data_IF_739473652475
#
_entry.id   IF_739473652475
#
_cell.length_a   1.000
_cell.length_b   1.000
_cell.length_c   1.000
_cell.angle_alpha   90.00
_cell.angle_beta   90.00
_cell.angle_gamma   90.00
#
_symmetry.space_group_name_H-M   'P 1'
#
loop_
_entity.id
_entity.type
_entity.pdbx_description
1 polymer ?
#
# COMPACT_ATOMS: atom_id res chain seq x y z
N UNK A 1 59.14 -38.78 14.92
CA UNK A 1 57.96 -39.06 13.54
C UNK A 1 58.08 -38.11 12.64
N UNK A 2 57.46 -38.65 11.24
CA UNK A 2 57.35 -37.61 9.78
C UNK A 2 55.80 -37.50 9.94
N UNK A 3 55.63 -36.31 9.13
CA UNK A 3 54.12 -36.18 8.56
C UNK A 3 53.82 -36.89 7.43
N UNK A 4 52.53 -37.27 6.94
CA UNK A 4 52.61 -38.23 5.99
C UNK A 4 52.98 -37.36 4.66
N UNK A 5 53.41 -38.47 3.78
CA UNK A 5 54.05 -38.60 2.64
C UNK A 5 54.89 -36.99 3.03
N UNK A 6 55.86 -36.87 3.66
CA UNK A 6 56.66 -35.89 4.02
C UNK A 6 58.38 -36.76 3.25
N UNK A 7 59.74 -36.01 3.23
CA UNK A 7 60.81 -36.30 4.12
C UNK A 7 61.20 -35.86 5.01
N UNK A 8 62.23 -36.68 5.49
CA UNK A 8 62.55 -36.50 6.49
C UNK A 8 64.25 -36.84 6.95
N UNK A 9 64.68 -35.32 7.16
CA UNK A 9 66.47 -35.79 7.39
C UNK A 9 67.30 -35.90 8.19
N UNK A 10 67.70 -37.56 8.48
CA UNK A 10 67.99 -37.64 9.53
C UNK A 10 69.28 -37.20 9.76
N UNK A 11 69.96 -36.88 11.31
CA UNK A 11 70.91 -36.31 11.76
C UNK A 11 71.17 -36.88 13.22
N UNK A 12 72.78 -37.55 12.99
CA UNK A 12 73.34 -37.93 14.41
C UNK A 12 73.81 -37.11 15.29
N UNK A 13 74.39 -36.81 16.57
CA UNK A 13 75.21 -36.43 17.59
C UNK A 13 75.82 -37.28 17.61
N UNK A 14 77.09 -36.93 18.45
CA UNK A 14 77.92 -37.67 19.31
C UNK A 14 78.85 -38.38 18.33
N UNK A 15 79.31 -38.98 19.00
CA UNK A 15 80.64 -40.00 18.27
C UNK A 15 82.12 -39.55 17.89
N UNK A 16 83.13 -39.92 19.02
CA UNK A 16 84.47 -38.96 18.18
C UNK A 16 85.31 -40.22 16.92
N UNK A 17 86.19 -39.21 16.23
CA UNK A 17 86.48 -39.57 15.13
C UNK A 17 85.85 -39.43 14.11
N UNK A 18 86.30 -39.46 13.13
CA UNK A 18 85.97 -38.97 11.57
C UNK A 18 85.37 -39.41 10.38
N UNK A 19 84.90 -40.85 10.72
CA UNK A 19 84.25 -41.75 10.19
C UNK A 19 83.09 -41.69 9.30
N UNK A 20 82.47 -41.16 8.36
CA UNK A 20 81.71 -41.25 7.65
C UNK A 20 80.09 -42.28 8.81
N UNK A 21 79.16 -41.25 8.18
CA UNK A 21 77.94 -41.77 8.45
C UNK A 21 76.87 -41.84 7.35
N UNK A 22 76.65 -43.30 7.68
CA UNK A 22 74.91 -43.69 7.21
C UNK A 22 73.93 -43.97 7.62
N UNK A 23 72.68 -44.12 7.45
CA UNK A 23 71.81 -44.38 7.57
C UNK A 23 71.07 -45.92 6.59
N UNK A 24 70.55 -46.84 7.71
CA UNK A 24 69.92 -47.61 7.06
C UNK A 24 68.56 -48.17 7.82
N UNK A 25 67.65 -48.32 6.87
CA UNK A 25 66.38 -49.14 7.49
C UNK A 25 66.47 -50.47 8.05
N UNK A 26 66.41 -50.72 9.35
CA UNK A 26 67.10 -52.22 9.93
C UNK A 26 65.24 -53.08 9.81
N UNK A 27 63.82 -52.01 9.43
CA UNK A 27 62.62 -52.75 8.99
C UNK A 27 61.66 -51.55 8.34
N UNK A 28 61.63 -52.24 7.26
CA UNK A 28 60.78 -51.24 6.76
C UNK A 28 59.32 -51.32 7.23
N UNK A 29 59.10 -52.45 8.17
CA UNK A 29 57.59 -52.29 8.65
C UNK A 29 56.26 -51.89 7.53
N UNK A 30 55.67 -51.30 8.26
CA UNK A 30 54.32 -50.64 7.63
C UNK A 30 54.10 -49.57 6.50
N UNK A 31 55.46 -48.57 7.46
CA UNK A 31 55.80 -47.51 6.82
C UNK A 31 56.16 -47.16 5.27
N UNK A 32 56.73 -48.60 4.94
CA UNK A 32 57.42 -49.04 3.65
C UNK A 32 58.60 -47.56 3.19
N UNK A 33 59.13 -47.86 4.25
CA UNK A 33 60.53 -46.73 4.45
C UNK A 33 61.55 -46.82 3.78
N UNK A 34 61.98 -46.10 3.22
CA UNK A 34 63.45 -45.98 2.35
C UNK A 34 64.42 -44.90 2.60
N UNK A 35 66.00 -45.25 2.53
CA UNK A 35 66.77 -44.00 2.42
C UNK A 35 67.46 -43.79 1.49
N UNK A 36 67.50 -42.38 1.23
CA UNK A 36 68.58 -41.76 -0.10
C UNK A 36 69.68 -41.15 0.30
N UNK A 37 70.63 -41.27 0.97
CA UNK A 37 72.10 -40.53 1.76
C UNK A 37 71.08 -39.99 3.13
N UNK A 38 71.00 -38.92 3.21
CA UNK A 38 70.29 -38.88 5.19
C UNK A 38 69.00 -38.48 4.62
N UNK A 39 68.29 -38.96 3.71
CA UNK A 39 66.50 -38.52 3.51
C UNK A 39 65.51 -39.54 4.20
N UNK A 40 65.33 -39.72 4.88
CA UNK A 40 63.60 -41.03 4.96
C UNK A 40 62.32 -40.33 4.13
N UNK A 41 62.10 -41.61 3.41
CA UNK A 41 60.61 -41.19 2.72
C UNK A 41 60.09 -42.23 3.43
N UNK A 42 58.46 -42.18 3.20
CA UNK A 42 57.87 -43.42 3.56
C UNK A 42 56.27 -43.80 2.58
N UNK A 43 56.12 -44.26 2.14
CA UNK A 43 54.54 -44.74 1.59
C UNK A 43 53.52 -45.16 2.46
N UNK A 44 53.65 -45.26 3.90
CA UNK A 44 52.69 -46.06 4.49
C UNK A 44 51.47 -44.74 5.33
N UNK A 45 50.72 -45.40 5.33
CA UNK A 45 49.59 -44.20 6.15
C UNK A 45 50.14 -43.66 7.56
N UNK A 46 49.26 -43.37 8.23
CA UNK A 46 49.41 -42.61 9.33
C UNK A 46 49.18 -43.79 10.39
N UNK A 47 49.98 -43.74 11.28
CA UNK A 47 50.32 -44.68 12.41
C UNK A 47 51.19 -45.81 11.96
N UNK A 48 51.52 -46.10 10.53
CA UNK A 48 52.75 -47.11 10.15
C UNK A 48 53.91 -46.78 10.86
N UNK A 49 54.68 -47.53 10.88
CA UNK A 49 56.02 -47.24 11.44
C UNK A 49 57.11 -47.84 11.01
N UNK A 50 58.73 -47.43 10.71
CA UNK A 50 59.49 -48.55 10.84
C UNK A 50 60.75 -48.19 11.35
N UNK A 51 61.66 -49.00 11.24
CA UNK A 51 63.43 -48.62 12.14
C UNK A 51 64.18 -48.18 11.32
N UNK A 52 65.18 -47.42 12.09
CA UNK A 52 66.00 -46.91 11.36
C UNK A 52 67.49 -47.06 12.60
N UNK A 53 68.56 -47.31 11.96
CA UNK A 53 69.93 -47.56 12.35
C UNK A 53 70.75 -46.48 11.86
N UNK A 54 71.61 -45.86 12.25
CA UNK A 54 72.98 -45.10 12.06
C UNK A 54 73.92 -45.84 12.34
N UNK A 55 74.83 -45.60 11.34
CA UNK A 55 76.34 -46.41 11.46
C UNK A 55 77.16 -45.28 10.64
N UNK A 56 78.40 -45.28 11.85
CA UNK A 56 79.45 -43.76 11.69
C UNK A 56 80.88 -45.25 11.51
N UNK A 57 81.17 -45.35 10.46
CA UNK A 57 82.23 -46.08 9.96
C UNK A 57 83.49 -46.32 10.87
N UNK A 58 84.69 -46.98 10.56
CA UNK A 58 85.74 -47.05 11.27
C UNK A 58 86.59 -45.78 10.67
N UNK A 59 87.37 -45.33 11.60
CA UNK A 59 88.48 -44.18 11.56
C UNK A 59 90.05 -44.38 11.80
N UNK A 60 90.99 -44.36 11.93
CA UNK A 60 92.25 -44.42 11.99
C UNK A 60 92.30 -44.86 13.49
N UNK A 61 91.65 -44.39 14.14
CA UNK A 61 91.78 -44.47 15.61
C UNK A 61 90.49 -45.03 16.47
N UNK A 62 89.56 -45.18 16.16
CA UNK A 62 88.47 -46.16 16.44
C UNK A 62 87.32 -46.87 15.64
N UNK A 63 86.74 -47.82 16.48
CA UNK A 63 86.17 -48.58 15.67
C UNK A 63 84.41 -47.91 15.33
N UNK A 64 84.32 -49.06 14.36
CA UNK A 64 83.28 -48.51 13.70
C UNK A 64 81.68 -48.75 14.89
N UNK A 65 80.74 -47.72 15.05
CA UNK A 65 79.66 -47.90 15.71
C UNK A 65 78.22 -47.93 15.27
N UNK A 66 77.13 -48.41 15.83
CA UNK A 66 75.76 -48.41 15.17
C UNK A 66 75.20 -47.69 16.27
N UNK A 67 74.06 -47.27 16.41
CA UNK A 67 73.17 -46.68 17.20
C UNK A 67 72.22 -48.03 17.56
N UNK A 68 71.31 -47.26 18.58
CA UNK A 68 70.52 -48.35 18.99
C UNK A 68 69.31 -47.86 18.05
N UNK A 69 68.55 -49.18 17.54
CA UNK A 69 67.50 -48.74 16.09
C UNK A 69 66.28 -47.68 17.19
N UNK A 70 66.17 -46.71 16.13
CA UNK A 70 64.92 -45.65 16.23
C UNK A 70 63.56 -46.07 15.37
N UNK A 71 62.29 -46.21 15.78
CA UNK A 71 60.79 -46.02 15.50
C UNK A 71 60.78 -44.48 14.84
N UNK A 72 60.98 -44.81 14.06
CA UNK A 72 60.16 -43.64 13.00
C UNK A 72 58.19 -43.82 12.35
N UNK A 73 57.54 -43.36 12.91
CA UNK A 73 56.07 -43.69 13.13
C UNK A 73 55.60 -41.90 12.15
N UNK A 74 54.60 -42.56 11.12
CA UNK A 74 54.00 -41.45 10.10
C UNK A 74 52.64 -40.82 11.03
N UNK A 75 52.85 -39.58 10.68
CA UNK A 75 51.54 -38.51 11.68
C UNK A 75 50.52 -37.91 10.59
N UNK A 76 49.60 -37.55 10.91
CA UNK A 76 49.32 -36.64 10.26
C UNK A 76 49.96 -35.69 9.77
N UNK A 77 49.45 -35.28 8.22
CA UNK A 77 50.02 -34.13 7.52
C UNK A 77 48.90 -33.10 7.88
N UNK A 78 49.33 -31.56 8.77
CA UNK A 78 48.29 -30.69 8.56
C UNK A 78 48.04 -30.03 7.46
N UNK A 79 46.68 -29.89 7.44
CA UNK A 79 45.78 -29.17 6.51
C UNK A 79 45.20 -27.82 6.98
N UNK A 80 45.06 -26.79 6.38
CA UNK A 80 44.06 -25.52 6.92
C UNK A 80 42.86 -25.73 5.54
N UNK A 81 41.53 -25.98 6.14
CA UNK A 81 40.46 -26.09 5.30
C UNK A 81 39.55 -24.81 5.52
N UNK A 82 38.93 -24.12 5.08
CA UNK A 82 38.35 -22.43 4.87
C UNK A 82 37.17 -23.09 3.85
N UNK A 83 35.90 -22.77 4.81
CA UNK A 83 34.27 -23.04 4.09
C UNK A 83 34.39 -21.44 3.40
N UNK A 84 33.25 -21.64 2.12
CA UNK A 84 33.15 -20.81 1.09
C UNK A 84 31.91 -20.02 1.60
N UNK A 85 31.68 -18.71 1.82
CA UNK A 85 30.98 -18.25 2.53
C UNK A 85 29.20 -18.24 1.02
N UNK A 86 28.37 -18.50 1.63
CA UNK A 86 27.38 -18.46 0.17
C UNK A 86 25.76 -17.79 0.97
N UNK A 87 24.84 -17.77 0.10
CA UNK A 87 23.91 -17.05 0.13
C UNK A 87 22.63 -17.81 -0.23
N UNK A 88 21.07 -17.69 0.40
CA UNK A 88 20.04 -18.22 -0.47
C UNK A 88 18.81 -16.94 -0.25
N UNK A 89 18.03 -17.13 -0.75
CA UNK A 89 16.60 -16.26 -0.66
C UNK A 89 15.73 -17.23 0.88
N UNK A 90 14.98 -16.69 1.50
CA UNK A 90 13.99 -17.54 2.39
C UNK A 90 13.22 -18.62 1.62
N UNK A 91 12.97 -19.30 2.13
CA UNK A 91 11.83 -20.64 1.36
C UNK A 91 12.61 -20.93 -0.39
N UNK A 92 13.91 -20.60 -0.38
CA UNK A 92 14.97 -21.23 -0.95
C UNK A 92 15.81 -22.20 -0.97
N UNK A 93 16.04 -23.50 -2.07
CA UNK A 93 16.79 -24.27 -1.45
C UNK A 93 18.13 -24.09 -1.36
N UNK A 94 19.18 -25.42 -0.60
CA UNK A 94 20.17 -24.74 0.06
C UNK A 94 21.29 -24.82 -0.90
N UNK A 95 22.16 -23.68 -1.10
CA UNK A 95 23.49 -23.77 -2.15
C UNK A 95 23.89 -25.01 -1.96
N UNK A 96 24.74 -26.02 -2.51
CA UNK A 96 26.37 -26.27 -2.16
C UNK A 96 27.31 -25.90 -1.41
N UNK A 97 27.50 -26.49 -0.30
CA UNK A 97 28.86 -25.85 0.24
C UNK A 97 30.11 -26.37 -0.15
N UNK A 98 30.70 -25.32 -0.01
CA UNK A 98 32.19 -25.67 -0.65
C UNK A 98 33.23 -25.42 0.26
N UNK A 99 34.48 -25.68 -0.06
CA UNK A 99 35.30 -25.21 0.75
C UNK A 99 37.14 -24.98 -0.63
N UNK A 100 37.77 -24.30 0.38
CA UNK A 100 38.87 -24.37 -0.41
C UNK A 100 39.80 -24.74 0.76
N UNK A 101 41.24 -25.39 0.15
CA UNK A 101 42.84 -25.91 0.90
C UNK A 101 43.76 -24.51 0.91
N UNK A 102 43.29 -23.43 2.38
CA UNK A 102 43.94 -22.55 2.21
C UNK A 102 45.67 -22.56 3.06
N UNK A 103 45.62 -23.75 3.25
CA UNK A 103 47.03 -23.67 4.07
C UNK A 103 47.43 -25.54 3.83
N UNK A 104 48.60 -25.98 3.87
CA UNK A 104 49.10 -27.33 3.43
C UNK A 104 48.46 -27.42 2.09
N UNK A 105 48.38 -28.76 1.52
CA UNK A 105 47.72 -29.78 0.23
C UNK A 105 47.85 -30.63 0.51
N UNK A 106 47.20 -31.46 -0.01
CA UNK A 106 46.51 -33.18 -0.51
C UNK A 106 48.13 -33.23 -1.27
N UNK A 107 48.40 -34.80 -0.93
CA UNK A 107 48.76 -35.69 -2.13
C UNK A 107 48.27 -35.64 -3.27
N UNK A 108 49.19 -35.86 -3.78
CA UNK A 108 48.47 -36.20 -5.73
C UNK A 108 47.51 -37.60 -5.78
N UNK A 109 46.28 -37.24 -6.17
CA UNK A 109 45.46 -38.85 -5.95
C UNK A 109 44.56 -38.68 -4.89
N UNK A 110 44.87 -37.56 -3.51
CA UNK A 110 44.37 -37.99 -2.38
C UNK A 110 42.97 -37.03 -2.18
N UNK A 111 41.83 -37.75 -1.52
CA UNK A 111 40.64 -36.13 -1.64
C UNK A 111 39.83 -36.37 -0.10
N UNK A 112 39.26 -35.27 0.08
CA UNK A 112 38.53 -35.41 1.46
C UNK A 112 37.56 -36.00 1.38
N UNK A 113 36.69 -37.04 1.94
CA UNK A 113 35.52 -37.56 2.04
C UNK A 113 34.56 -36.95 3.03
N UNK A 114 33.14 -36.80 2.90
CA UNK A 114 32.15 -36.41 3.24
C UNK A 114 31.70 -35.25 3.04
N UNK A 115 30.85 -34.17 3.85
CA UNK A 115 30.58 -32.77 3.29
C UNK A 115 30.80 -32.14 4.46
N UNK A 116 30.81 -30.74 4.15
CA UNK A 116 30.48 -29.44 5.10
C UNK A 116 29.63 -29.72 5.72
N UNK A 117 28.84 -29.29 6.46
CA UNK A 117 27.71 -29.31 7.40
C UNK A 117 27.50 -27.72 7.99
N UNK A 118 25.86 -27.15 7.97
CA UNK A 118 25.37 -26.19 8.56
C UNK A 118 24.44 -26.39 9.93
N UNK A 119 24.74 -25.19 10.89
CA UNK A 119 23.80 -24.93 11.55
C UNK A 119 22.28 -25.06 10.87
N UNK A 120 21.36 -26.04 12.09
CA UNK A 120 19.78 -25.90 11.34
C UNK A 120 19.23 -24.77 11.62
N UNK A 121 18.12 -24.32 10.55
CA UNK A 121 17.40 -22.67 10.38
C UNK A 121 16.94 -22.58 9.05
N UNK A 122 15.73 -22.25 8.93
CA UNK A 122 15.40 -21.75 7.67
C UNK A 122 15.12 -19.83 7.39
N UNK A 123 14.66 -19.62 8.67
CA UNK A 123 14.24 -18.55 8.32
C UNK A 123 15.57 -17.07 8.48
N UNK A 124 15.31 -15.72 8.17
CA UNK A 124 16.16 -15.28 7.98
C UNK A 124 17.10 -14.58 8.77
N UNK A 125 18.51 -14.92 8.56
CA UNK A 125 19.82 -15.13 9.27
C UNK A 125 20.94 -15.78 8.87
N UNK A 126 21.89 -15.40 9.80
CA UNK A 126 23.00 -16.32 9.33
C UNK A 126 23.58 -17.18 10.24
N UNK A 127 23.83 -18.60 9.29
CA UNK A 127 23.62 -20.14 10.01
C UNK A 127 25.20 -20.47 9.40
N UNK A 128 26.01 -20.99 10.64
CA UNK A 128 27.71 -21.10 10.95
C UNK A 128 27.34 -22.91 9.99
N UNK A 129 28.41 -22.51 9.45
CA UNK A 129 29.18 -24.04 7.80
C UNK A 129 30.33 -24.17 9.08
N UNK A 130 30.05 -25.26 9.52
CA UNK A 130 31.31 -26.49 9.90
C UNK A 130 31.99 -27.13 8.98
N UNK A 131 32.84 -27.86 9.53
CA UNK A 131 33.37 -28.97 9.21
C UNK A 131 32.19 -30.56 8.76
N UNK A 132 31.16 -30.90 9.29
CA UNK A 132 30.66 -31.48 9.09
C UNK A 132 30.94 -33.06 9.49
N UNK A 133 31.57 -33.71 8.08
CA UNK A 133 31.30 -35.44 8.33
C UNK A 133 33.05 -35.31 6.88
N UNK A 134 33.13 -33.93 6.64
CA UNK A 134 34.86 -33.43 6.23
C UNK A 134 36.16 -34.34 6.50
N UNK A 135 36.21 -35.45 5.72
CA UNK A 135 37.52 -36.01 6.82
C UNK A 135 38.91 -37.03 5.74
N UNK A 136 39.68 -37.18 5.90
CA UNK A 136 40.66 -37.82 5.58
C UNK A 136 41.26 -38.54 6.51
N UNK A 137 41.95 -40.11 6.97
CA UNK A 137 42.68 -40.19 8.23
C UNK A 137 43.97 -40.00 7.99
N UNK A 138 44.61 -39.67 7.09
CA UNK A 138 45.97 -38.97 7.00
C UNK A 138 45.89 -37.60 7.03
N UNK A 139 45.19 -36.52 7.39
CA UNK A 139 45.24 -35.44 7.34
C UNK A 139 44.46 -34.99 8.70
N UNK A 140 45.73 -34.12 9.52
CA UNK A 140 44.46 -33.30 10.56
C UNK A 140 44.44 -32.05 9.88
N UNK A 141 43.00 -31.74 9.94
CA UNK A 141 42.23 -30.65 9.30
C UNK A 141 42.34 -29.73 10.62
N UNK A 142 42.59 -28.54 10.29
CA UNK A 142 42.04 -27.75 11.00
C UNK A 142 40.64 -26.63 10.57
N UNK A 143 40.51 -26.80 10.36
CA UNK A 143 38.66 -26.05 10.11
C UNK A 143 38.72 -24.55 10.27
N UNK A 144 38.31 -23.93 9.31
CA UNK A 144 37.99 -22.12 9.68
C UNK A 144 36.45 -22.17 8.64
N UNK A 145 35.26 -21.80 9.53
CA UNK A 145 34.37 -21.78 9.39
C UNK A 145 33.97 -21.00 8.60
N UNK A 146 32.85 -20.67 8.06
CA UNK A 146 31.67 -19.61 7.26
C UNK A 146 30.60 -19.54 7.71
N UNK A 147 29.75 -18.40 6.99
CA UNK A 147 28.43 -18.60 7.05
C UNK A 147 27.47 -19.02 5.77
N UNK A 148 26.14 -19.56 6.10
CA UNK A 148 25.17 -19.50 5.02
C UNK A 148 24.35 -17.83 5.73
N UNK A 149 24.18 -16.73 4.54
CA UNK A 149 22.88 -16.22 4.94
C UNK A 149 21.97 -16.75 4.52
N UNK A 150 20.98 -16.38 4.99
CA UNK A 150 19.25 -16.50 4.53
C UNK A 150 19.01 -14.98 4.72
N UNK A 151 18.34 -14.48 3.41
CA UNK A 151 18.22 -12.96 2.82
C UNK A 151 16.44 -13.18 2.88
N UNK A 152 15.86 -11.80 3.22
CA UNK A 152 14.66 -11.94 3.51
C UNK A 152 13.80 -12.26 1.50
N UNK A 153 12.49 -12.55 1.35
CA UNK A 153 11.89 -12.90 0.35
C UNK A 153 11.25 -11.74 -0.77
N UNK A 154 11.04 -11.37 -1.52
CA UNK A 154 11.25 -10.10 -1.56
C UNK A 154 8.99 -10.28 -2.25
N UNK A 155 8.49 -9.40 -2.04
CA UNK A 155 7.27 -9.81 -1.63
C UNK A 155 6.32 -8.33 -1.73
N UNK A 156 5.74 -7.90 -3.22
CA UNK A 156 4.63 -6.94 -3.40
C UNK A 156 3.18 -7.08 -2.93
N UNK A 157 2.52 -6.15 -1.90
CA UNK A 157 1.25 -6.45 -1.49
C UNK A 157 0.76 -5.16 -1.83
N UNK A 158 -0.87 -4.88 -2.76
CA UNK A 158 -1.43 -3.86 -3.26
C UNK A 158 -2.38 -3.62 -2.69
N UNK A 159 -3.15 -2.99 -1.52
CA UNK A 159 -4.01 -2.49 -1.04
C UNK A 159 -5.41 -2.50 -2.15
N UNK A 160 -6.55 -2.91 -1.85
CA UNK A 160 -7.74 -2.39 -2.24
C UNK A 160 -8.28 -1.27 -2.40
N UNK A 161 -8.33 -0.39 -3.78
CA UNK A 161 -9.55 0.69 -2.87
C UNK A 161 -10.75 0.67 -2.05
N UNK A 162 -11.27 1.50 -1.69
CA UNK A 162 -12.28 1.37 -0.90
C UNK A 162 -13.07 2.61 -0.60
N UNK A 163 -14.70 3.05 -0.65
CA UNK A 163 -15.37 4.02 -0.41
C UNK A 163 -16.63 3.54 0.51
N UNK A 164 -16.97 4.48 0.79
CA UNK A 164 -17.94 4.69 1.76
C UNK A 164 -18.98 6.42 1.82
N UNK A 165 -19.86 6.08 2.45
CA UNK A 165 -20.78 7.28 2.61
C UNK A 165 -20.84 7.94 3.95
N UNK A 166 -20.88 9.26 3.75
CA UNK A 166 -20.56 9.88 5.50
C UNK A 166 -21.20 9.91 6.27
N UNK A 167 -20.99 9.28 7.13
CA UNK A 167 -21.59 8.15 8.50
C UNK A 167 -22.03 7.30 8.42
N UNK A 168 -21.30 6.33 7.24
CA UNK A 168 -21.42 4.63 7.58
C UNK A 168 -20.37 4.37 8.17
N UNK A 169 -20.32 2.95 8.79
CA UNK A 169 -19.08 2.69 9.04
C UNK A 169 -18.17 2.04 8.24
N UNK A 170 -17.15 2.02 8.68
CA UNK A 170 -16.10 1.38 7.45
C UNK A 170 -16.20 0.48 6.98
N UNK A 171 -16.23 -0.43 5.90
CA UNK A 171 -15.78 -1.51 4.95
C UNK A 171 -14.60 -1.89 5.68
N UNK A 172 -14.16 -3.47 5.63
CA UNK A 172 -13.20 -4.07 5.84
C UNK A 172 -11.99 -3.93 4.71
N UNK A 173 -10.80 -3.64 4.89
CA UNK A 173 -9.78 -3.48 4.18
C UNK A 173 -8.94 -5.05 4.04
N UNK A 174 -8.66 -4.77 2.70
CA UNK A 174 -8.25 -5.69 1.88
C UNK A 174 -7.16 -5.55 0.78
N UNK A 175 -6.45 -6.48 0.95
CA UNK A 175 -4.88 -6.10 -0.26
C UNK A 175 -5.04 -7.98 -0.88
N UNK A 176 -4.02 -7.71 -2.14
CA UNK A 176 -3.39 -8.77 -2.80
C UNK A 176 -2.04 -8.80 -2.73
N UNK A 177 -1.56 -10.05 -3.27
CA UNK A 177 -0.15 -10.16 -2.94
C UNK A 177 -0.06 -10.11 -5.01
N UNK A 178 0.50 -9.10 -5.47
CA UNK A 178 0.83 -8.78 -6.32
C UNK A 178 1.95 -8.66 -7.39
N UNK A 179 3.22 -9.13 -6.41
CA UNK A 179 4.36 -10.19 -6.65
C UNK A 179 4.48 -10.84 -5.88
N UNK A 180 5.45 -11.61 -6.10
CA UNK A 180 6.60 -12.97 -5.23
C UNK A 180 4.81 -13.86 -4.80
N UNK A 181 5.22 -14.48 -3.84
CA UNK A 181 4.61 -15.85 -3.08
C UNK A 181 5.07 -16.05 -1.91
N UNK A 182 4.38 -16.27 -0.73
CA UNK A 182 4.44 -17.08 0.01
C UNK A 182 4.59 -18.31 0.51
N UNK A 183 6.17 -18.67 1.27
CA UNK A 183 6.15 -19.62 1.10
C UNK A 183 5.52 -20.85 2.05
N UNK A 184 5.26 -22.08 1.53
CA UNK A 184 4.49 -22.85 2.23
C UNK A 184 2.99 -22.60 2.66
N UNK A 185 2.74 -22.27 4.17
CA UNK A 185 1.66 -22.16 4.56
C UNK A 185 1.99 -21.04 5.79
N UNK A 186 2.76 -19.91 5.62
CA UNK A 186 3.27 -18.66 5.82
C UNK A 186 2.05 -17.69 5.82
N UNK A 187 2.00 -16.76 6.88
CA UNK A 187 1.20 -15.51 6.90
C UNK A 187 1.37 -14.64 7.40
N UNK A 188 0.90 -13.46 7.10
CA UNK A 188 1.59 -11.91 7.78
C UNK A 188 1.04 -11.75 8.87
N UNK A 189 1.31 -11.11 9.77
CA UNK A 189 1.18 -10.98 11.16
C UNK A 189 0.60 -9.34 11.33
N UNK A 190 -0.17 -8.71 11.74
CA UNK A 190 -0.90 -7.44 12.06
C UNK A 190 -2.34 -7.48 10.95
N UNK A 191 -2.31 -5.99 10.23
CA UNK A 191 -3.33 -5.60 10.05
C UNK A 191 -3.26 -4.38 8.84
N UNK A 192 -3.43 -4.21 7.98
CA UNK A 192 -3.46 -2.79 7.37
C UNK A 192 -4.32 -1.99 7.68
N UNK A 193 -4.06 -0.53 7.41
CA UNK A 193 -5.10 0.72 8.33
C UNK A 193 -5.06 1.40 7.08
N UNK A 194 -5.91 2.62 7.36
CA UNK A 194 -6.21 3.68 6.75
C UNK A 194 -6.16 4.88 7.57
N UNK A 195 -5.37 6.05 7.12
CA UNK A 195 -5.21 6.99 7.88
C UNK A 195 -7.00 7.69 8.41
N UNK A 196 -6.65 8.63 9.91
CA UNK A 196 -7.69 8.47 10.35
C UNK A 196 -8.37 10.10 9.36
N UNK A 197 -9.44 9.93 9.80
CA UNK A 197 -10.60 11.08 9.54
C UNK A 197 -11.91 10.67 8.77
N UNK A 198 -12.84 11.49 9.38
CA UNK A 198 -14.50 11.16 8.72
C UNK A 198 -15.07 12.49 7.96
N UNK A 199 -14.53 13.01 7.38
CA UNK A 199 -15.09 14.17 6.48
C UNK A 199 -15.07 13.53 5.06
N UNK A 200 -15.77 14.33 4.37
CA UNK A 200 -15.51 13.96 2.99
C UNK A 200 -13.84 14.09 2.51
N UNK A 201 -13.41 13.00 1.36
CA UNK A 201 -11.81 13.56 1.11
C UNK A 201 -11.87 12.07 0.87
N UNK A 202 -10.03 11.72 0.37
CA UNK A 202 -9.69 10.96 0.34
C UNK A 202 -8.11 10.54 1.14
N UNK A 203 -8.48 8.78 1.84
CA UNK A 203 -7.55 8.78 2.93
C UNK A 203 -6.44 7.59 2.49
N UNK A 204 -5.75 7.76 2.38
CA UNK A 204 -4.48 6.00 2.32
C UNK A 204 -4.59 4.95 3.12
N UNK A 205 -4.99 3.96 2.23
CA UNK A 205 -5.02 3.10 2.92
C UNK A 205 -3.24 2.30 3.12
N UNK A 206 -2.84 2.50 4.03
CA UNK A 206 -1.26 1.51 3.84
C UNK A 206 -1.50 0.50 4.88
N UNK A 207 0.08 0.42 4.81
CA UNK A 207 0.63 -1.23 5.21
C UNK A 207 0.08 -1.47 6.63
N UNK A 208 0.16 -0.55 7.81
CA UNK A 208 -0.38 -0.37 8.92
C UNK A 208 0.94 -0.99 10.07
N UNK A 209 0.44 -1.92 10.54
CA UNK A 209 1.50 -3.43 11.40
C UNK A 209 1.34 -5.02 10.57
N UNK A 210 1.08 -4.91 9.13
CA UNK A 210 1.16 -6.13 8.26
C UNK A 210 2.46 -6.43 8.48
N UNK A 211 2.95 -7.24 9.14
CA UNK A 211 4.67 -7.94 9.07
C UNK A 211 4.68 -9.23 8.63
N UNK A 212 6.42 -10.07 8.53
CA UNK A 212 6.68 -11.06 8.91
C UNK A 212 8.05 -11.18 8.13
N UNK A 213 9.09 -11.19 8.77
CA UNK A 213 10.27 -11.14 9.24
C UNK A 213 10.97 -11.72 8.16
N UNK A 214 10.84 -12.87 7.55
CA UNK A 214 10.60 -13.41 6.47
C UNK A 214 10.70 -12.61 4.86
N UNK A 215 10.24 -11.99 4.88
CA UNK A 215 9.58 -11.00 4.10
C UNK A 215 10.02 -9.53 3.43
N UNK A 216 10.60 -9.17 2.75
CA UNK A 216 11.28 -7.96 2.45
C UNK A 216 9.52 -6.99 1.41
N UNK A 217 8.50 -6.47 2.61
CA UNK A 217 7.27 -6.10 2.17
C UNK A 217 7.32 -4.86 1.51
N UNK A 218 7.20 -4.72 -0.23
CA UNK A 218 6.69 -3.82 -0.75
C UNK A 218 5.22 -3.28 -0.98
N UNK A 219 4.47 -2.32 0.13
CA UNK A 219 3.03 -2.33 -0.16
C UNK A 219 2.83 -1.09 -0.57
N UNK A 220 2.57 -1.05 -1.70
CA UNK A 220 1.24 -0.33 -2.65
C UNK A 220 0.47 -0.05 -1.86
N UNK A 221 -0.22 1.49 -2.12
CA UNK A 221 -0.84 2.00 -0.84
C UNK A 221 -2.13 1.91 -1.39
N UNK A 222 -3.64 1.95 -1.04
CA UNK A 222 -4.89 2.49 -1.80
C UNK A 222 -5.09 3.66 -1.32
N UNK A 223 -6.65 3.61 -1.57
CA UNK A 223 -7.43 4.46 -1.57
C UNK A 223 -8.74 4.94 -0.51
N UNK A 224 -9.26 5.28 0.27
CA UNK A 224 -10.17 5.22 1.19
C UNK A 224 -10.93 6.63 1.04
N UNK A 225 -12.10 6.37 0.29
CA UNK A 225 -12.81 7.75 -0.22
C UNK A 225 -14.11 7.52 0.96
N UNK A 226 -14.37 9.06 0.93
CA UNK A 226 -15.69 9.30 1.84
C UNK A 226 -16.12 10.39 0.96
N UNK A 227 -17.36 10.00 0.44
CA UNK A 227 -18.36 10.66 -0.39
C UNK A 227 -19.34 11.09 0.69
N UNK A 228 -19.90 12.02 0.27
CA UNK A 228 -20.91 13.22 0.70
C UNK A 228 -22.15 11.93 1.18
N UNK A 229 -22.60 12.57 2.18
CA UNK A 229 -24.15 11.92 2.46
C UNK A 229 -25.33 12.81 1.98
N UNK A 230 -26.15 12.23 1.28
CA UNK A 230 -27.73 12.64 0.94
C UNK A 230 -28.57 13.27 2.24
N UNK A 231 -28.50 14.69 2.19
CA UNK A 231 -29.09 15.53 2.88
C UNK A 231 -31.04 14.83 2.74
N UNK A 232 -31.28 14.68 4.10
CA UNK A 232 -33.08 13.96 3.84
C UNK A 232 -33.88 14.77 4.68
N UNK A 233 -35.00 14.61 3.91
CA UNK A 233 -36.16 15.39 4.87
C UNK A 233 -36.10 16.93 4.59
N UNK A 234 -35.38 17.63 3.70
CA UNK A 234 -35.48 18.81 2.98
C UNK A 234 -36.80 18.67 2.35
N UNK A 235 -37.41 19.97 2.41
CA UNK A 235 -39.09 20.12 2.16
C UNK A 235 -39.21 21.57 1.84
N UNK A 236 -40.17 22.23 0.86
CA UNK A 236 -40.35 23.34 1.15
C UNK A 236 -42.04 23.69 1.21
N UNK A 237 -42.16 24.81 1.77
CA UNK A 237 -43.59 25.39 2.21
C UNK A 237 -44.03 26.87 2.24
N UNK A 238 -44.96 26.98 1.38
CA UNK A 238 -45.40 28.29 0.73
C UNK A 238 -46.53 28.63 2.43
N UNK A 239 -46.24 29.77 2.98
CA UNK A 239 -47.47 30.56 3.77
C UNK A 239 -48.74 30.66 3.63
N UNK A 240 -48.95 30.66 2.06
CA UNK A 240 -50.00 30.16 1.71
C UNK A 240 -49.97 29.86 -0.31
N UNK A 241 -50.95 28.55 -0.50
CA UNK A 241 -51.05 28.29 -1.63
C UNK A 241 -51.73 28.89 -2.62
N UNK A 242 -52.66 30.03 -1.97
CA UNK A 242 -53.54 30.87 -3.13
C UNK A 242 -52.82 32.39 -2.67
N UNK A 243 -52.73 33.17 -4.14
CA UNK A 243 -52.10 34.50 -3.57
C UNK A 243 -53.05 35.72 -4.70
N UNK A 244 -53.41 36.92 -4.47
CA UNK A 244 -53.74 37.50 -5.62
C UNK A 244 -52.78 38.23 -6.14
N UNK A 245 -53.29 38.58 -7.64
CA UNK A 245 -52.46 39.84 -8.56
C UNK A 245 -51.85 40.70 -7.59
N UNK A 246 -50.57 40.86 -7.27
CA UNK A 246 -49.54 41.54 -6.76
C UNK A 246 -49.40 41.55 -5.15
N UNK A 247 -49.96 40.32 -4.90
CA UNK A 247 -49.56 39.79 -3.24
C UNK A 247 -48.75 39.09 -3.26
N UNK A 248 -48.17 39.00 -1.62
CA UNK A 248 -46.72 38.01 -1.67
C UNK A 248 -47.50 37.46 -0.99
N UNK A 249 -46.53 36.13 -1.14
CA UNK A 249 -46.30 34.82 0.07
C UNK A 249 -44.76 34.69 0.87
N UNK A 250 -44.65 34.13 1.88
CA UNK A 250 -43.37 34.11 2.45
C UNK A 250 -42.53 32.57 1.83
N UNK A 251 -41.91 31.69 1.69
CA UNK A 251 -41.63 30.79 1.55
C UNK A 251 -40.65 30.02 2.38
N UNK A 252 -40.63 29.08 2.83
CA UNK A 252 -40.07 28.69 4.04
C UNK A 252 -39.68 27.22 3.87
N UNK A 253 -38.54 26.83 4.53
CA UNK A 253 -37.74 25.42 3.87
C UNK A 253 -37.46 25.13 5.59
N UNK A 254 -37.84 23.49 5.80
CA UNK A 254 -37.05 22.66 6.81
C UNK A 254 -36.94 21.13 6.17
N UNK A 255 -35.92 20.60 7.31
CA UNK A 255 -35.56 19.73 6.85
C UNK A 255 -33.98 19.78 6.35
N UNK A 256 -33.67 18.55 5.95
CA UNK A 256 -32.33 18.96 5.49
C UNK A 256 -30.71 18.74 6.50
N UNK A 257 -29.62 17.90 6.03
CA UNK A 257 -28.63 18.33 7.30
C UNK A 257 -27.62 19.42 7.03
N UNK A 258 -26.69 19.74 7.65
CA UNK A 258 -25.66 20.91 7.37
C UNK A 258 -26.31 22.42 7.43
N UNK A 259 -25.81 23.28 7.18
CA UNK A 259 -25.96 24.71 7.16
C UNK A 259 -25.81 25.19 5.69
N UNK A 260 -25.71 24.33 4.84
CA UNK A 260 -26.20 25.13 3.50
C UNK A 260 -26.77 26.33 3.01
N UNK A 261 -26.28 26.94 2.31
CA UNK A 261 -27.19 28.68 2.20
C UNK A 261 -28.11 27.51 1.23
N UNK A 262 -29.67 28.69 1.70
CA UNK A 262 -31.07 27.74 0.64
C UNK A 262 -31.37 28.53 -0.67
N UNK A 263 -31.81 29.00 -2.08
CA UNK A 263 -32.27 29.51 -2.58
C UNK A 263 -33.11 29.01 -2.98
N UNK A 264 -34.03 29.92 -3.73
CA UNK A 264 -35.55 29.60 -3.76
C UNK A 264 -35.83 29.98 -5.20
N UNK A 265 -36.28 29.46 -6.12
CA UNK A 265 -36.85 29.61 -8.01
C UNK A 265 -37.99 29.23 -8.07
N UNK A 266 -38.32 29.86 -8.94
CA UNK A 266 -39.76 29.72 -10.05
C UNK A 266 -39.09 28.40 -11.02
N UNK A 267 -39.81 27.71 -10.89
CA UNK A 267 -39.03 26.30 -12.26
C UNK A 267 -40.27 26.20 -13.09
N UNK A 268 -41.28 26.57 -12.73
CA UNK A 268 -42.87 26.16 -13.76
C UNK A 268 -44.01 27.43 -13.88
N UNK A 269 -44.43 27.61 -14.93
CA UNK A 269 -45.56 28.41 -14.48
C UNK A 269 -46.43 29.54 -15.01
N UNK A 270 -47.70 29.86 -14.94
CA UNK A 270 -47.59 30.92 -16.35
C UNK A 270 -48.31 32.15 -15.41
N UNK A 271 -48.10 32.27 -13.66
CA UNK A 271 -48.29 33.82 -13.01
C UNK A 271 -47.09 34.44 -12.67
N UNK A 272 -45.95 34.15 -13.97
CA UNK A 272 -45.28 35.67 -13.64
C UNK A 272 -44.75 35.63 -12.61
N UNK A 273 -44.30 35.20 -11.45
CA UNK A 273 -44.06 34.86 -10.48
C UNK A 273 -42.65 35.34 -10.13
N UNK A 274 -41.95 36.30 -9.09
CA UNK A 274 -40.56 36.47 -8.98
C UNK A 274 -40.54 35.94 -7.71
N UNK A 275 -39.10 35.95 -7.25
CA UNK A 275 -38.65 35.88 -5.93
C UNK A 275 -37.71 36.56 -5.67
N UNK A 276 -38.02 37.18 -4.43
CA UNK A 276 -36.35 38.19 -3.60
C UNK A 276 -36.53 37.92 -2.58
N UNK A 277 -35.53 37.30 -2.12
CA UNK A 277 -34.71 36.32 -0.99
C UNK A 277 -35.87 34.88 -0.76
N UNK A 278 -36.50 34.87 0.09
CA UNK A 278 -37.85 34.31 0.54
C UNK A 278 -39.27 34.67 0.08
N UNK A 279 -39.56 35.95 -0.41
CA UNK A 279 -40.48 36.15 -0.56
C UNK A 279 -40.86 35.94 -2.18
N UNK A 280 -41.75 35.37 -2.55
CA UNK A 280 -42.45 35.73 -3.82
C UNK A 280 -43.78 36.68 -3.95
N UNK A 281 -43.31 37.39 -5.02
CA UNK A 281 -44.52 38.30 -5.90
C UNK A 281 -45.13 37.29 -7.05
N UNK A 282 -46.66 37.51 -6.63
CA UNK A 282 -47.97 37.44 -7.71
C UNK A 282 -47.46 38.40 -9.09
N UNK A 283 -46.94 38.13 -10.10
CA UNK A 283 -46.62 39.33 -11.50
C UNK A 283 -48.09 39.19 -12.03
N UNK A 284 -48.68 37.80 -12.38
CA UNK A 284 -49.74 37.94 -13.50
C UNK A 284 -51.16 36.86 -12.74
N UNK A 285 -52.21 36.74 -13.36
CA UNK A 285 -53.10 35.67 -12.56
C UNK A 285 -52.88 34.56 -13.50
N UNK A 286 -52.55 33.12 -12.39
CA UNK A 286 -51.94 31.82 -13.27
C UNK A 286 -51.48 30.77 -12.31
N UNK A 287 -50.66 30.04 -12.23
CA UNK A 287 -49.86 29.36 -11.07
C UNK A 287 -48.40 29.69 -11.24
N UNK A 288 -47.80 29.60 -9.88
CA UNK A 288 -45.98 29.60 -10.05
C UNK A 288 -46.19 28.07 -8.96
N UNK A 289 -45.26 27.56 -10.33
CA UNK A 289 -44.38 26.15 -9.15
C UNK A 289 -43.18 26.37 -8.69
N UNK A 290 -42.59 26.71 -7.67
CA UNK A 290 -41.39 26.80 -7.49
C UNK A 290 -40.73 25.68 -6.01
N UNK A 291 -39.67 25.72 -6.14
CA UNK A 291 -38.36 24.69 -5.83
C UNK A 291 -37.80 25.76 -4.89
N UNK A 292 -37.07 24.83 -3.75
CA UNK A 292 -35.95 25.21 -2.58
C UNK A 292 -34.17 24.47 -3.08
N UNK A 293 -33.43 25.21 -3.57
CA UNK A 293 -31.98 24.43 -3.45
C UNK A 293 -31.37 24.47 -1.88
N UNK A 294 -31.04 23.82 -0.74
CA UNK A 294 -29.87 23.90 -0.33
C UNK A 294 -28.94 23.38 -0.62
N UNK A 295 -27.56 24.53 -0.67
CA UNK A 295 -26.10 24.23 -1.04
C UNK A 295 -25.80 23.10 -0.56
N UNK A 296 -24.81 22.32 -1.41
CA UNK A 296 -23.69 21.20 -0.93
C UNK A 296 -23.18 21.82 0.70
N UNK A 297 -22.80 21.81 1.45
CA UNK A 297 -21.60 22.25 2.86
C UNK A 297 -21.66 20.76 4.06
N UNK A 298 -20.35 21.35 3.92
CA UNK A 298 -19.40 20.29 5.14
C UNK A 298 -19.64 18.72 4.70
N UNK A 299 -20.49 17.64 4.74
CA UNK A 299 -19.92 16.52 4.41
C UNK A 299 -21.54 16.19 4.23
N UNK A 300 -22.08 17.12 3.40
CA UNK A 300 -23.72 16.90 2.49
C UNK A 300 -23.80 17.49 1.40
N UNK A 301 -24.09 16.58 0.23
CA UNK A 301 -24.34 17.08 -0.45
C UNK A 301 -25.82 18.00 -0.87
N UNK A 302 -25.61 18.55 -2.22
CA UNK A 302 -26.66 19.40 -2.36
C UNK A 302 -27.77 19.23 -2.07
N UNK A 303 -29.13 19.38 -1.86
CA UNK A 303 -30.34 19.34 -1.89
C UNK A 303 -31.46 19.69 -2.83
N UNK A 304 -32.31 19.07 -3.41
CA UNK A 304 -33.45 19.87 -3.61
C UNK A 304 -34.85 19.86 -3.18
N UNK A 305 -35.67 20.48 -2.92
CA UNK A 305 -37.03 20.33 -1.93
C UNK A 305 -37.54 19.56 -2.69
N UNK A 306 -39.13 19.00 -2.83
CA UNK A 306 -40.37 18.93 -3.56
C UNK A 306 -40.76 20.46 -3.86
N UNK A 307 -41.73 20.36 -5.45
CA UNK A 307 -41.94 21.31 -5.74
C UNK A 307 -43.38 21.75 -4.67
N UNK A 308 -43.55 23.11 -4.94
CA UNK A 308 -44.94 23.88 -4.40
C UNK A 308 -45.40 24.78 -5.41
N UNK A 309 -46.78 23.96 -5.95
CA UNK A 309 -48.03 24.99 -6.55
C UNK A 309 -48.60 26.34 -5.69
N UNK A 310 -48.33 27.27 -6.35
CA UNK A 310 -49.10 29.23 -6.04
C UNK A 310 -50.10 28.56 -7.33
N UNK A 311 -50.85 29.29 -6.49
CA UNK A 311 -52.24 29.75 -7.51
C UNK A 311 -52.33 31.33 -7.75
N UNK A 312 -52.33 32.17 -8.38
CA UNK A 312 -52.36 33.69 -8.16
C UNK A 312 -53.86 34.06 -8.73
N UNK A 313 -54.78 34.08 -8.01
CA UNK A 313 -56.26 34.46 -8.16
C UNK A 313 -55.96 36.21 -8.81
N UNK A 314 -57.17 36.62 -9.99
CA UNK A 314 -57.37 38.04 -10.10
C UNK A 314 -57.87 38.43 -9.39
N UNK A 315 -57.07 40.01 -9.02
CA UNK A 315 -57.49 40.80 -7.96
C UNK A 315 -59.03 41.66 -8.41
N UNK A 316 -59.76 41.45 -7.66
CA UNK A 316 -61.05 42.41 -7.89
C UNK A 316 -60.84 44.20 -8.02
N UNK A 317 -61.52 44.18 -9.40
CA UNK A 317 -61.56 45.61 -9.74
C UNK A 317 -62.97 46.49 -9.16
N UNK A 318 -63.12 47.72 -8.38
CA UNK A 318 -63.24 48.90 -8.01
C UNK A 318 -63.65 50.26 -9.35
N UNK A 319 -65.08 49.94 -9.97
CA UNK A 319 -65.38 50.99 -10.65
C UNK A 319 -66.33 51.99 -9.82
N UNK A 320 -65.35 53.33 -10.04
CA UNK A 320 -66.09 54.15 -9.13
C UNK A 320 -66.86 55.29 -10.24
N UNK A 321 -68.14 54.84 -10.50
CA UNK A 321 -68.87 56.30 -11.47
C UNK A 321 -69.75 56.92 -10.93
N UNK A 322 -69.37 58.07 -10.67
CA UNK A 322 -70.34 59.24 -10.21
C UNK A 322 -71.33 59.29 -11.26
N UNK A 323 -72.72 59.50 -10.14
CA UNK A 323 -73.81 59.89 -10.88
C UNK A 323 -73.58 61.74 -11.95
N UNK A 324 -73.84 61.25 -13.38
CA UNK A 324 -73.92 62.21 -14.30
C UNK A 324 -75.13 63.29 -13.88
N UNK A 325 -74.53 64.49 -13.75
CA UNK A 325 -75.52 65.55 -13.30
C UNK A 325 -76.35 65.63 -14.56
N UNK A 326 -78.04 65.68 -13.81
CA UNK A 326 -79.11 66.15 -14.50
C UNK A 326 -78.81 67.11 -15.85
N UNK A 327 -79.47 66.51 -17.49
CA UNK A 327 -78.85 67.55 -18.88
C UNK A 327 -80.32 68.08 -19.62
N UNK A 328 -80.20 68.76 -19.94
CA UNK A 328 -81.35 69.01 -20.65
C UNK A 328 -80.77 68.55 -21.95
N UNK A 329 -81.76 67.73 -23.12
CA UNK A 329 -81.78 67.14 -24.08
C UNK A 329 -80.94 68.38 -24.81
N UNK A 330 -79.88 67.52 -25.39
CA UNK A 330 -79.31 67.99 -26.68
C UNK A 330 -78.70 67.02 -27.29
N UNK A 331 -78.44 66.84 -28.70
CA UNK A 331 -77.89 66.32 -29.73
C UNK A 331 -75.88 66.49 -29.20
N UNK A 332 -75.42 67.55 -28.74
CA UNK A 332 -74.39 67.97 -28.20
C UNK A 332 -73.46 66.24 -27.31
N UNK A 333 -72.41 65.70 -27.97
CA UNK A 333 -72.48 65.20 -27.37
C UNK A 333 -71.11 64.80 -25.99
N UNK A 334 -71.64 64.71 -25.02
CA UNK A 334 -70.67 64.75 -23.74
C UNK A 334 -69.69 63.50 -23.53
N UNK A 335 -69.00 63.39 -22.08
CA UNK A 335 -67.90 62.49 -22.11
C UNK A 335 -68.35 62.08 -20.31
N UNK A 336 -68.44 60.81 -20.17
CA UNK A 336 -68.37 60.71 -18.73
C UNK A 336 -66.87 60.08 -18.45
N UNK A 337 -66.81 60.08 -17.17
CA UNK A 337 -65.16 60.07 -16.82
C UNK A 337 -65.36 58.49 -15.27
N UNK A 338 -66.15 57.88 -15.79
CA UNK A 338 -65.75 56.46 -14.89
C UNK A 338 -64.47 56.00 -14.07
N UNK A 339 -63.82 56.08 -13.02
CA UNK A 339 -62.70 55.52 -12.89
C UNK A 339 -62.46 53.86 -12.13
N UNK A 340 -61.08 53.36 -13.19
CA UNK A 340 -61.03 52.02 -12.56
C UNK A 340 -59.90 51.70 -11.84
N UNK A 341 -59.67 51.33 -10.83
CA UNK A 341 -58.46 51.26 -9.80
C UNK A 341 -57.62 50.22 -10.59
N UNK A 342 -57.76 49.53 -11.26
CA UNK A 342 -56.87 48.67 -12.53
C UNK A 342 -56.24 49.43 -13.42
N UNK A 343 -56.59 50.27 -13.76
CA UNK A 343 -56.20 51.45 -14.98
C UNK A 343 -57.05 51.18 -16.28
N UNK A 344 -57.05 49.67 -15.74
CA UNK A 344 -57.64 49.23 -17.41
C UNK A 344 -58.93 50.52 -17.66
N UNK A 345 -59.64 50.52 -18.92
CA UNK A 345 -60.48 51.70 -19.68
C UNK A 345 -61.63 50.35 -19.48
N UNK A 346 -62.97 51.46 -19.01
CA UNK A 346 -64.33 50.55 -18.53
C UNK A 346 -64.97 50.69 -19.75
N UNK A 347 -66.05 50.06 -19.54
CA UNK A 347 -67.08 50.22 -21.25
C UNK A 347 -68.53 50.62 -20.64
N UNK A 348 -68.83 51.08 -21.10
CA UNK A 348 -70.32 52.23 -20.85
C UNK A 348 -70.54 51.37 -21.58
N UNK A 349 -72.22 51.47 -21.37
CA UNK A 349 -73.23 50.66 -22.44
C UNK A 349 -74.73 51.60 -21.75
N UNK A 350 -75.73 52.09 -22.85
CA UNK A 350 -76.58 52.65 -22.98
C UNK A 350 -77.88 51.20 -22.26
N UNK A 351 -78.12 52.00 -21.36
CA UNK A 351 -79.60 50.55 -20.91
C UNK A 351 -81.18 51.09 -21.85
N UNK A 352 -80.81 52.29 -21.79
CA UNK A 352 -82.35 53.21 -22.37
C UNK A 352 -81.62 53.98 -24.13
N UNK A 353 -81.45 52.47 -24.95
CA UNK A 353 -80.92 52.85 -26.62
C UNK A 353 -81.86 53.68 -27.11
N UNK A 354 -83.16 53.83 -26.82
CA UNK A 354 -83.68 55.02 -27.43
C UNK A 354 -83.74 55.89 -27.04
N UNK A 355 -82.79 56.40 -25.81
CA UNK A 355 -82.80 57.80 -25.11
C UNK A 355 -81.61 58.42 -25.28
N UNK A 356 -81.10 57.41 -25.64
CA UNK A 356 -79.35 57.86 -25.30
C UNK A 356 -78.59 56.59 -26.04
N UNK A 357 -77.17 57.56 -26.63
CA UNK A 357 -76.72 55.83 -26.99
C UNK A 357 -75.00 56.32 -26.73
N UNK A 358 -73.98 55.64 -26.53
CA UNK A 358 -72.81 55.35 -26.07
C UNK A 358 -72.05 55.27 -27.02
N UNK A 359 -70.97 55.63 -27.10
CA UNK A 359 -69.34 54.94 -28.06
C UNK A 359 -68.52 55.66 -26.92
N UNK A 360 -67.60 54.64 -27.11
CA UNK A 360 -66.51 54.92 -25.57
C UNK A 360 -67.00 55.57 -24.30
N UNK A 361 -66.39 56.38 -23.94
CA UNK A 361 -67.15 57.09 -22.87
C UNK A 361 -67.86 58.42 -23.13
N UNK A 362 -68.28 58.78 -24.93
CA UNK A 362 -69.09 59.19 -25.30
C UNK A 362 -71.09 59.23 -25.03
N UNK A 363 -71.38 59.84 -24.92
CA UNK A 363 -72.78 59.61 -24.47
C UNK A 363 -73.73 60.61 -25.69
N UNK A 364 -74.59 60.32 -26.36
CA UNK A 364 -75.19 61.41 -27.18
C UNK A 364 -76.69 61.06 -26.76
N UNK A 365 -77.39 62.23 -26.72
CA UNK A 365 -78.86 61.38 -26.74
C UNK A 365 -79.60 61.88 -28.13
N UNK A 366 -80.38 61.16 -27.97
CA UNK A 366 -81.54 60.51 -29.21
C UNK A 366 -82.67 61.04 -29.23
N UNK A 367 -83.21 60.95 -28.20
CA UNK A 367 -84.51 61.45 -27.34
C UNK A 367 -84.70 61.88 -26.32
N UNK A 368 -85.65 62.89 -25.93
CA UNK A 368 -86.36 63.47 -24.55
C UNK A 368 -86.63 63.17 -23.97
#
# INVERSE_FOLDING_TARGET
SKPFSTSLSLTTSGGTGNGLVSFEVTSAGTAGCSISSDTLTATGDVGSTCTITATKAQSTNYNAASSVAKTVTVIDRAITVSATAVSKIYGDADPTLAYTITSGSLVDGDTLSGALGRTSGENVGTYAINQGTLANANYAITFVGSNLTVSERPITLTAANRTKVFGDTDPSLAYSITSGSLVGSDAFSGSISRNSGENIGSYVIGRGTLANANYAITFNNGSFTISGANQSGFTLAAASSLVTYQDTTTLSTSGGNGNGAVTYAVVDGTGGCTISGNTLTAVAAGTCVVSATKAQEGNYNAATSNDVTITVAKRAQLITFADPADRNFSTTVFTLAPTVDSGLTPVLASQTTNVCTVSGLSVTMINS
#
